data_IF_562678066077
#
_entry.id   IF_562678066077
#
_cell.length_a   1.000
_cell.length_b   1.000
_cell.length_c   1.000
_cell.angle_alpha   90.00
_cell.angle_beta   90.00
_cell.angle_gamma   90.00
#
_symmetry.space_group_name_H-M   'P 1'
#
loop_
_entity.id
_entity.type
_entity.pdbx_description
1 polymer ?
#
# COMPACT_ATOMS: atom_id res chain seq x y z
N UNK A 1 -6.89 5.36 -4.53
CA UNK A 1 -6.10 4.16 -4.55
C UNK A 1 -6.63 2.94 -4.69
N UNK A 2 -6.22 2.05 -5.82
CA UNK A 2 -7.31 0.96 -6.17
C UNK A 2 -7.18 0.39 -4.47
N UNK A 3 -7.88 -0.61 -3.68
CA UNK A 3 -7.64 -1.54 -2.94
C UNK A 3 -7.42 -2.73 -3.57
N UNK A 4 -6.09 -3.29 -3.38
CA UNK A 4 -5.48 -4.10 -3.76
C UNK A 4 -5.88 -5.42 -3.14
N UNK A 5 -5.83 -6.33 -3.81
CA UNK A 5 -6.79 -7.59 -3.57
C UNK A 5 -5.61 -8.70 -2.52
N UNK A 6 -6.47 -9.43 -1.76
CA UNK A 6 -4.92 -10.23 -0.73
C UNK A 6 -3.94 -11.23 -1.81
N UNK A 7 -4.92 -11.76 -3.01
CA UNK A 7 -4.36 -12.42 -3.76
C UNK A 7 -3.12 -11.59 -5.20
N UNK A 8 -3.34 -10.45 -4.79
CA UNK A 8 -2.01 -9.49 -5.54
C UNK A 8 -1.03 -8.99 -4.68
N UNK A 9 -1.36 -9.01 -3.45
CA UNK A 9 -0.21 -9.13 -2.11
C UNK A 9 0.83 -10.01 -1.94
N UNK A 10 0.11 -10.84 -2.32
CA UNK A 10 0.60 -12.48 -1.91
C UNK A 10 1.31 -12.74 -3.54
N UNK A 11 1.08 -12.56 -4.67
CA UNK A 11 1.51 -12.92 -5.72
C UNK A 11 2.75 -11.69 -6.35
N UNK A 12 3.03 -10.61 -5.53
CA UNK A 12 3.71 -9.56 -5.54
C UNK A 12 5.18 -10.44 -4.85
N UNK A 13 5.03 -10.85 -3.31
CA UNK A 13 5.31 -11.52 -2.09
C UNK A 13 6.15 -12.30 -2.84
N UNK A 14 5.76 -13.55 -3.48
CA UNK A 14 5.61 -14.42 -4.23
C UNK A 14 6.68 -13.97 -4.98
N UNK A 15 6.79 -13.17 -5.92
CA UNK A 15 7.95 -12.65 -7.31
C UNK A 15 8.71 -12.16 -6.67
N UNK A 16 8.75 -11.46 -5.73
CA UNK A 16 9.94 -10.49 -4.68
C UNK A 16 10.60 -11.62 -4.30
N UNK A 17 10.11 -12.85 -3.42
CA UNK A 17 11.20 -13.99 -3.10
C UNK A 17 11.51 -14.68 -4.09
N UNK A 18 11.44 -14.84 -5.59
CA UNK A 18 11.50 -15.54 -6.39
C UNK A 18 13.00 -14.66 -6.84
N UNK A 19 13.43 -13.23 -6.45
CA UNK A 19 14.51 -12.30 -6.92
C UNK A 19 13.90 -11.61 -8.23
N UNK A 20 13.11 -11.52 -8.19
CA UNK A 20 12.50 -10.41 -9.19
C UNK A 20 12.64 -9.19 -8.77
N UNK A 21 12.96 -8.12 -9.87
CA UNK A 21 12.99 -6.46 -9.13
C UNK A 21 11.37 -5.49 -9.36
N UNK A 22 11.48 -5.26 -8.42
CA UNK A 22 10.48 -3.99 -8.57
C UNK A 22 9.91 -3.60 -10.11
N UNK A 23 10.57 -3.03 -11.07
CA UNK A 23 10.51 -2.88 -12.23
C UNK A 23 9.59 -4.32 -13.00
N UNK A 24 10.60 -5.35 -12.85
CA UNK A 24 9.46 -6.62 -13.05
C UNK A 24 8.74 -7.07 -12.79
N UNK A 25 7.98 -6.80 -11.56
CA UNK A 25 6.74 -7.28 -10.69
C UNK A 25 5.64 -6.15 -11.38
N UNK A 26 5.82 -5.20 -11.23
CA UNK A 26 5.53 -4.09 -11.43
C UNK A 26 4.71 -3.73 -13.16
N UNK A 27 5.71 -4.22 -14.15
CA UNK A 27 5.44 -4.85 -15.79
C UNK A 27 4.25 -5.98 -15.55
N UNK A 28 4.75 -7.31 -14.93
CA UNK A 28 4.07 -8.48 -15.17
C UNK A 28 2.56 -8.13 -14.67
N UNK A 29 2.30 -7.10 -13.74
CA UNK A 29 1.77 -7.10 -12.35
C UNK A 29 0.01 -6.18 -13.06
N UNK A 30 1.16 -4.92 -13.63
CA UNK A 30 0.40 -3.64 -13.89
C UNK A 30 0.10 -2.80 -12.56
N UNK A 31 0.94 -3.15 -11.75
CA UNK A 31 1.01 -2.03 -10.55
C UNK A 31 1.41 -1.32 -10.67
N UNK A 32 1.61 -0.32 -9.90
CA UNK A 32 2.59 1.12 -10.00
C UNK A 32 4.17 0.49 -8.78
N UNK A 33 4.85 0.77 -9.24
CA UNK A 33 6.56 0.40 -8.61
C UNK A 33 6.39 0.92 -7.08
N UNK A 34 5.62 1.97 -6.88
CA UNK A 34 5.32 2.80 -5.56
C UNK A 34 4.79 1.78 -4.96
N UNK A 35 3.34 1.02 -5.26
CA UNK A 35 2.55 0.60 -4.58
C UNK A 35 3.51 -1.31 -4.30
N UNK A 36 4.31 -1.78 -5.69
CA UNK A 36 4.73 -3.21 -5.43
C UNK A 36 6.00 -2.71 -3.93
N UNK A 37 6.63 -1.77 -3.91
CA UNK A 37 7.46 -1.69 -3.07
C UNK A 37 6.81 -1.47 -1.55
N UNK A 38 5.91 -0.47 -1.68
CA UNK A 38 4.93 -0.23 0.14
C UNK A 38 4.65 -1.71 0.17
N UNK A 39 3.97 -2.74 -0.67
CA UNK A 39 3.73 -3.90 -0.21
C UNK A 39 4.92 -5.41 0.10
N UNK A 40 6.18 -5.20 -0.45
CA UNK A 40 7.29 -5.67 0.15
C UNK A 40 7.64 -5.60 1.28
N UNK A 41 7.94 -4.16 1.66
CA UNK A 41 8.39 -3.22 2.97
C UNK A 41 7.53 -3.92 4.05
N UNK A 42 5.95 -3.77 3.41
CA UNK A 42 4.98 -3.75 5.16
C UNK A 42 4.44 -5.42 5.21
N UNK A 43 4.67 -6.36 3.84
CA UNK A 43 4.96 -7.83 4.27
C UNK A 43 2.78 -7.88 3.78
N UNK A 44 2.46 -9.24 4.42
CA UNK A 44 1.14 -9.44 4.24
C UNK A 44 0.44 -8.78 5.27
N UNK A 45 0.69 -7.57 5.34
CA UNK A 45 0.03 -6.37 6.68
C UNK A 45 -0.99 -5.81 5.27
N UNK A 46 -2.48 -6.05 5.91
CA UNK A 46 -3.46 -5.27 5.42
C UNK A 46 -3.60 -4.00 5.53
N UNK A 47 -3.80 -3.30 4.51
CA UNK A 47 -3.73 -1.76 4.85
C UNK A 47 -5.05 -1.39 5.95
N UNK A 48 -4.14 -0.99 7.09
CA UNK A 48 -4.81 -0.61 8.02
C UNK A 48 -5.56 0.56 7.72
N UNK A 49 -6.54 0.75 7.33
CA UNK A 49 -7.02 1.79 6.66
C UNK A 49 -7.82 2.68 8.47
N UNK A 50 -7.37 3.34 9.34
CA UNK A 50 -7.67 3.92 10.52
C UNK A 50 -8.85 5.23 10.13
N UNK A 51 -9.47 5.49 10.84
CA UNK A 51 -10.37 7.10 10.84
C UNK A 51 -8.98 7.74 10.19
N UNK A 52 -8.94 9.09 9.60
CA UNK A 52 -7.71 9.78 9.20
C UNK A 52 -7.69 10.41 10.62
N UNK A 53 -6.88 10.45 11.10
CA UNK A 53 -6.25 11.15 12.06
C UNK A 53 -6.86 12.78 12.07
N UNK A 54 -7.87 13.59 13.02
CA UNK A 54 -8.23 14.69 13.08
C UNK A 54 -7.18 15.28 12.66
N UNK A 55 -7.23 16.65 11.64
CA UNK A 55 -6.66 17.75 11.34
C UNK A 55 -7.29 18.72 12.21
N UNK A 56 -6.23 19.41 12.93
CA UNK A 56 -6.39 20.73 13.42
C UNK A 56 -6.86 21.09 12.48
N UNK A 57 -8.19 21.40 12.86
CA UNK A 57 -8.93 22.83 11.70
C UNK A 57 -8.95 24.53 12.35
N UNK A 58 -8.67 25.55 11.60
CA UNK A 58 -9.15 26.73 12.40
C UNK A 58 -10.02 26.99 13.14
N UNK A 59 -11.09 26.76 13.13
CA UNK A 59 -12.03 26.69 13.43
C UNK A 59 -11.94 25.84 14.71
N UNK A 60 -10.82 24.95 15.20
CA UNK A 60 -11.07 24.44 16.53
C UNK A 60 -11.06 24.89 18.20
N UNK A 61 -10.28 26.56 17.71
CA UNK A 61 -9.80 27.23 18.83
C UNK A 61 -11.71 27.70 19.17
N UNK A 62 -12.42 27.72 18.10
CA UNK A 62 -14.35 28.14 18.81
C UNK A 62 -14.76 27.48 18.98
N UNK A 63 -14.46 26.55 18.83
CA UNK A 63 -15.81 25.45 19.01
C UNK A 63 -15.74 25.48 21.04
N UNK A 64 -16.71 25.87 21.39
CA UNK A 64 -17.18 26.12 22.71
C UNK A 64 -17.97 24.95 22.83
#
# INVERSE_FOLDING_TARGET
MLVIKLRETIMILELHQQGLTVSAISRQTGIDRKTVRKYIERGLEAPAYGPRKPRSSVIDPFAA
#
